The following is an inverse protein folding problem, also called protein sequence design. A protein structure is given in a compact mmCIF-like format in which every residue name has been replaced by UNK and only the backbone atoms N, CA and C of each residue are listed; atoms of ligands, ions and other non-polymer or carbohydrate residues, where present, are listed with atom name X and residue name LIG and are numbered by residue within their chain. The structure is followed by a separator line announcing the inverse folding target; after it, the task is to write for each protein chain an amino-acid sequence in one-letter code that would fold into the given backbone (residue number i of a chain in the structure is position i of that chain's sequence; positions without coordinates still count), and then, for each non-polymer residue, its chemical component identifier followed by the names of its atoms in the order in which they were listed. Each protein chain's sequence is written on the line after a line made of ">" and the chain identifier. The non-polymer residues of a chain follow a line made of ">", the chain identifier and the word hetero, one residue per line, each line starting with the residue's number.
data_IF_850886240519
#
_entry.id   IF_850886240519
#
_cell.length_a   1.000
_cell.length_b   1.000
_cell.length_c   1.000
_cell.angle_alpha   90.00
_cell.angle_beta   90.00
_cell.angle_gamma   90.00
#
_symmetry.space_group_name_H-M   'P 1'
#
loop_
_entity.id
_entity.type
_entity.pdbx_description
1 polymer ?
#
# COMPACT_ATOMS: atom_id res chain seq x y z
N UNK A 1 -8.15 18.89 5.81
CA UNK A 1 -6.91 19.57 6.33
C UNK A 1 -5.87 18.40 5.69
N UNK A 2 -5.54 18.56 4.42
CA UNK A 2 -5.07 17.54 3.75
C UNK A 2 -3.15 17.96 3.59
N UNK A 3 -2.67 18.66 4.92
CA UNK A 3 -1.44 18.87 4.87
C UNK A 3 -0.42 18.25 5.30
N UNK A 4 -0.74 16.98 5.26
CA UNK A 4 0.26 15.85 5.98
C UNK A 4 0.56 14.67 4.76
N UNK A 5 -0.54 14.96 3.50
CA UNK A 5 0.16 13.85 2.67
C UNK A 5 1.46 14.37 1.76
N UNK A 6 2.05 15.26 1.55
CA UNK A 6 2.54 16.02 0.66
C UNK A 6 3.93 17.47 1.10
N UNK A 7 4.98 16.88 0.50
CA UNK A 7 6.13 17.68 1.46
C UNK A 7 6.49 19.40 0.54
N UNK A 8 6.01 19.74 2.24
CA UNK A 8 5.87 21.04 1.92
C UNK A 8 6.59 21.94 1.29
N UNK A 9 8.14 21.74 0.82
CA UNK A 9 9.03 22.10 0.01
C UNK A 9 8.47 21.53 -1.11
N UNK A 10 7.84 20.60 -1.95
CA UNK A 10 7.82 20.16 -3.37
C UNK A 10 6.18 20.83 -3.44
N UNK A 11 5.17 21.54 -2.29
CA UNK A 11 4.12 22.10 -2.86
C UNK A 11 4.85 23.40 -2.73
N UNK A 12 5.16 24.10 -2.43
CA UNK A 12 5.98 25.35 -2.35
C UNK A 12 6.24 25.63 -4.10
N UNK A 13 7.66 24.76 -3.82
CA UNK A 13 7.93 24.92 -5.23
C UNK A 13 7.52 24.45 -6.46
N UNK A 14 6.53 23.70 -6.78
CA UNK A 14 4.79 23.65 -7.38
C UNK A 14 4.37 25.16 -7.50
N UNK A 15 3.74 25.27 -6.72
CA UNK A 15 3.18 26.91 -6.36
C UNK A 15 3.93 28.01 -7.23
N UNK A 16 5.13 28.15 -7.02
CA UNK A 16 6.04 28.96 -7.80
C UNK A 16 6.26 28.96 -9.12
N UNK A 17 5.72 27.71 -9.79
CA UNK A 17 6.02 27.25 -11.28
C UNK A 17 4.47 27.87 -11.56
N UNK A 18 3.57 27.61 -11.25
CA UNK A 18 2.73 27.91 -11.60
C UNK A 18 2.05 29.31 -11.48
N UNK A 19 2.12 30.04 -10.20
CA UNK A 19 2.18 31.75 -10.45
C UNK A 19 3.19 31.88 -11.84
N UNK A 20 4.58 32.21 -12.06
CA UNK A 20 5.24 32.38 -13.05
C UNK A 20 4.77 31.90 -14.73
N UNK A 21 3.86 30.99 -14.72
CA UNK A 21 2.79 30.88 -16.21
C UNK A 21 1.06 30.81 -15.52
N UNK A 22 0.89 31.65 -14.88
CA UNK A 22 -0.85 32.03 -14.58
C UNK A 22 -0.99 32.78 -15.95
N UNK A 23 -2.54 32.47 -15.95
CA UNK A 23 -3.06 33.37 -17.13
C UNK A 23 -2.47 32.36 -18.83
N UNK A 24 -1.35 31.44 -18.47
CA UNK A 24 -0.94 31.11 -20.34
C UNK A 24 -1.57 29.75 -20.59
N UNK A 25 -1.78 29.64 -21.73
CA UNK A 25 -2.00 28.01 -22.64
C UNK A 25 -1.30 26.94 -22.25
N UNK A 26 -0.86 25.97 -21.52
CA UNK A 26 0.00 25.24 -20.89
C UNK A 26 -0.09 24.61 -21.96
N UNK A 27 0.83 24.07 -22.27
CA UNK A 27 1.76 23.22 -23.73
C UNK A 27 2.27 22.46 -23.11
N UNK A 28 2.19 21.31 -23.34
CA UNK A 28 2.06 19.95 -22.45
C UNK A 28 3.27 19.61 -22.72
N UNK A 29 4.28 19.97 -23.66
CA UNK A 29 5.54 20.19 -23.65
C UNK A 29 6.45 21.09 -22.51
N UNK A 30 5.76 22.30 -22.12
CA UNK A 30 6.36 22.72 -21.26
C UNK A 30 6.10 22.17 -19.65
N UNK A 31 5.30 21.07 -19.54
CA UNK A 31 4.93 20.46 -18.33
C UNK A 31 6.58 19.28 -18.14
N UNK A 32 7.20 19.08 -18.66
CA UNK A 32 8.34 18.43 -18.01
C UNK A 32 9.21 18.81 -17.66
N UNK A 33 9.46 19.89 -18.15
CA UNK A 33 10.80 21.24 -18.08
C UNK A 33 10.04 22.23 -16.18
N UNK A 34 9.08 21.91 -16.31
CA UNK A 34 8.43 22.23 -14.87
C UNK A 34 8.84 21.37 -14.03
N UNK A 35 8.10 20.09 -14.55
CA UNK A 35 8.95 18.53 -13.39
C UNK A 35 10.01 19.10 -12.89
N UNK A 36 11.16 18.94 -13.99
CA UNK A 36 12.37 18.92 -13.85
C UNK A 36 13.07 19.85 -12.75
N UNK A 37 12.38 21.13 -12.99
CA UNK A 37 12.80 22.14 -12.02
C UNK A 37 12.06 22.25 -10.35
N UNK A 38 10.96 21.40 -10.15
CA UNK A 38 10.25 21.33 -8.68
C UNK A 38 10.91 19.86 -8.27
N UNK A 39 11.72 19.07 -9.42
CA UNK A 39 12.39 17.92 -8.42
C UNK A 39 13.86 17.72 -8.45
N UNK A 40 14.42 19.14 -9.48
CA UNK A 40 15.79 19.17 -9.08
C UNK A 40 16.33 19.26 -8.12
N UNK A 41 17.83 19.11 -7.82
CA UNK A 41 19.00 19.22 -6.15
C UNK A 41 18.62 18.35 -5.18
N UNK A 42 18.32 18.78 -4.59
CA UNK A 42 17.59 18.12 -3.18
C UNK A 42 16.62 17.53 -3.22
N UNK A 43 15.76 17.63 -4.38
CA UNK A 43 14.58 17.28 -4.05
C UNK A 43 15.11 15.69 -4.94
N UNK A 44 15.68 15.39 -6.03
CA UNK A 44 16.26 14.38 -6.38
C UNK A 44 16.99 13.37 -5.91
N UNK A 45 17.99 14.10 -4.94
CA UNK A 45 19.40 13.71 -3.87
C UNK A 45 18.50 12.61 -3.27
N UNK A 46 17.14 13.45 -2.06
CA UNK A 46 16.70 13.07 -1.36
C UNK A 46 16.00 11.43 -1.94
N UNK A 47 15.16 11.77 -2.86
CA UNK A 47 13.97 10.60 -3.34
C UNK A 47 15.33 9.31 -4.32
N UNK A 48 15.96 9.90 -4.91
CA UNK A 48 17.39 8.82 -5.07
C UNK A 48 18.37 7.88 -3.87
N UNK A 49 18.07 9.07 -2.72
CA UNK A 49 18.18 8.19 -1.30
C UNK A 49 17.38 7.32 -0.98
N UNK A 50 16.58 7.44 -0.88
CA UNK A 50 15.50 7.07 -0.45
C UNK A 50 14.86 5.65 -1.30
N UNK A 51 15.03 5.74 -2.70
CA UNK A 51 14.88 4.73 -3.56
C UNK A 51 16.09 3.95 -3.17
N UNK A 52 17.59 3.63 -2.93
CA UNK A 52 18.57 3.34 -3.21
C UNK A 52 18.70 2.69 -1.85
N UNK A 53 18.21 3.16 -0.45
CA UNK A 53 17.93 2.58 0.87
C UNK A 53 16.65 1.60 0.64
N UNK A 54 15.53 2.17 0.22
CA UNK A 54 14.95 1.15 0.02
C UNK A 54 14.90 -0.47 -0.75
N UNK A 55 15.91 -0.23 -2.14
CA UNK A 55 15.69 -0.85 -2.68
C UNK A 55 17.27 -1.99 -2.51
N UNK A 56 18.21 -1.57 -1.57
CA UNK A 56 19.18 -2.31 -0.90
C UNK A 56 18.44 -3.11 0.10
N UNK A 57 17.92 -2.45 1.01
CA UNK A 57 17.04 -3.61 2.41
C UNK A 57 16.09 -4.31 1.82
N UNK A 58 14.75 -4.26 0.12
CA UNK A 58 14.30 -5.55 0.11
C UNK A 58 15.15 -6.10 -0.87
N UNK A 59 16.46 -5.67 -1.33
CA UNK A 59 17.34 -7.03 -1.84
C UNK A 59 17.99 -7.69 -0.99
N UNK A 60 18.36 -7.24 0.30
CA UNK A 60 19.33 -8.21 1.21
C UNK A 60 18.21 -8.56 2.18
N UNK A 61 16.91 -8.08 2.03
CA UNK A 61 15.85 -8.67 3.40
C UNK A 61 15.67 -9.52 2.56
N UNK A 62 14.98 -9.76 1.29
CA UNK A 62 13.92 -10.67 0.71
C UNK A 62 14.46 -11.27 -0.24
N UNK A 63 15.50 -10.49 -1.01
CA UNK A 63 15.65 -11.66 -2.72
C UNK A 63 16.79 -12.19 -2.33
N UNK A 64 17.92 -11.89 -1.37
CA UNK A 64 19.26 -13.10 -1.40
C UNK A 64 19.08 -14.00 0.13
N UNK A 65 17.81 -13.84 0.58
CA UNK A 65 17.43 -14.78 1.88
C UNK A 65 15.72 -15.65 1.34
N UNK A 66 15.54 -15.26 0.31
CA UNK A 66 14.58 -15.89 -0.26
C UNK A 66 14.88 -17.88 -1.01
N UNK A 67 15.07 -18.92 0.54
CA UNK A 67 14.81 -20.30 0.07
C UNK A 67 13.34 -20.97 0.13
N UNK A 68 13.27 -21.98 -1.08
CA UNK A 68 12.02 -23.00 -1.62
C UNK A 68 12.26 -23.24 -0.55
N UNK A 69 10.78 -23.26 -0.01
CA UNK A 69 10.47 -24.39 1.66
C UNK A 69 10.66 -23.35 2.61
N UNK A 70 11.73 -22.83 2.58
CA UNK A 70 11.93 -21.81 3.71
C UNK A 70 10.92 -20.57 4.33
N UNK A 71 9.70 -20.98 5.19
CA UNK A 71 8.69 -20.21 5.17
C UNK A 71 8.72 -19.26 6.63
N UNK A 72 9.78 -18.46 6.46
CA UNK A 72 10.03 -17.21 7.60
C UNK A 72 9.06 -16.16 7.88
N UNK A 73 8.06 -15.94 9.27
CA UNK A 73 7.57 -14.90 9.54
C UNK A 73 8.20 -13.85 9.04
N UNK A 74 9.33 -13.28 9.90
CA UNK A 74 10.21 -11.93 9.59
C UNK A 74 10.67 -11.79 8.11
N UNK A 75 10.65 -12.79 7.13
CA UNK A 75 10.43 -12.35 5.84
C UNK A 75 9.15 -12.11 5.42
N UNK A 76 8.09 -12.58 5.84
CA UNK A 76 7.04 -12.64 5.77
C UNK A 76 6.61 -10.62 6.05
N UNK A 77 6.88 -10.45 7.18
CA UNK A 77 6.75 -9.04 7.41
C UNK A 77 7.38 -8.13 7.23
N UNK A 78 8.32 -8.45 6.90
CA UNK A 78 9.60 -7.09 6.16
C UNK A 78 8.93 -7.04 4.68
N UNK A 79 8.37 -7.99 3.71
CA UNK A 79 7.49 -8.29 2.72
C UNK A 79 6.86 -7.15 2.75
N UNK A 80 5.73 -7.55 3.77
CA UNK A 80 4.72 -6.45 3.98
C UNK A 80 4.97 -5.16 4.41
N UNK A 81 5.91 -5.02 5.11
CA UNK A 81 6.57 -3.26 5.34
C UNK A 81 6.80 -2.79 3.72
N UNK A 82 8.01 -3.51 3.06
CA UNK A 82 7.89 -2.82 1.99
C UNK A 82 7.12 -2.42 0.89
N UNK A 83 5.91 -3.04 0.55
CA UNK A 83 4.89 -2.70 0.03
C UNK A 83 3.69 -1.73 0.40
N UNK A 84 3.66 -1.89 1.70
CA UNK A 84 2.54 -1.63 2.62
C UNK A 84 0.86 -2.37 2.24
N UNK A 85 0.90 -2.92 1.55
CA UNK A 85 -0.26 -3.81 1.26
C UNK A 85 -0.32 -5.55 1.45
N UNK A 86 -1.41 -5.67 2.48
CA UNK A 86 -1.70 -7.26 2.55
C UNK A 86 -3.51 -7.23 2.35
N UNK A 87 -3.38 -8.53 1.61
CA UNK A 87 -4.73 -9.07 1.53
C UNK A 87 -5.76 -9.60 3.22
N UNK A 88 -6.51 -9.16 2.76
CA UNK A 88 -7.32 -9.65 3.88
C UNK A 88 -8.80 -9.96 3.19
N UNK A 89 -9.28 -11.22 3.58
CA UNK A 89 -10.40 -11.71 3.60
C UNK A 89 -11.61 -11.33 4.66
N UNK A 90 -12.34 -10.37 4.29
CA UNK A 90 -13.50 -10.12 5.19
C UNK A 90 -14.53 -11.04 5.89
N UNK A 91 -14.65 -11.07 6.86
CA UNK A 91 -15.09 -12.50 7.22
C UNK A 91 -16.68 -12.82 7.11
N UNK A 92 -17.51 -11.68 6.48
CA UNK A 92 -19.07 -12.15 6.00
C UNK A 92 -18.64 -12.62 4.79
N UNK A 93 -17.19 -12.85 3.34
CA UNK A 93 -17.29 -13.53 2.30
C UNK A 93 -16.71 -14.85 2.69
N UNK A 94 -16.41 -15.18 3.75
CA UNK A 94 -15.96 -16.59 4.01
C UNK A 94 -16.66 -17.59 3.82
N UNK A 95 -17.78 -17.41 3.96
CA UNK A 95 -18.55 -18.86 2.87
C UNK A 95 -18.42 -18.75 1.69
N UNK A 96 -18.30 -17.52 0.90
CA UNK A 96 -18.22 -17.86 -0.78
C UNK A 96 -16.77 -17.98 -1.07
N UNK A 97 -15.84 -17.35 -0.52
CA UNK A 97 -14.45 -17.72 -0.61
C UNK A 97 -14.24 -19.27 -0.56
N UNK A 98 -14.53 -20.30 0.62
CA UNK A 98 -14.19 -21.80 0.85
C UNK A 98 -15.36 -22.47 -0.35
N UNK A 99 -16.64 -21.68 -0.75
CA UNK A 99 -17.05 -22.26 -1.64
C UNK A 99 -16.23 -21.97 -3.26
N UNK A 100 -15.96 -21.52 -3.82
CA UNK A 100 -14.73 -20.90 -4.87
C UNK A 100 -13.75 -22.39 -4.64
N UNK A 101 -13.17 -22.02 -3.34
CA UNK A 101 -11.93 -23.27 -3.16
C UNK A 101 -11.89 -24.42 -3.58
N UNK A 102 -13.46 -25.08 -2.62
CA UNK A 102 -14.18 -26.24 -2.66
C UNK A 102 -14.27 -26.85 -4.20
N UNK A 103 -14.88 -25.74 -5.10
CA UNK A 103 -14.89 -26.04 -6.78
C UNK A 103 -14.11 -25.75 -7.67
N UNK A 104 -12.88 -25.71 -7.41
CA UNK A 104 -11.38 -25.29 -7.43
C UNK A 104 -11.18 -24.30 -8.46
N UNK A 105 -11.80 -23.06 -8.26
CA UNK A 105 -11.94 -22.02 -8.55
C UNK A 105 -11.23 -20.72 -8.28
N UNK A 106 -10.06 -20.90 -7.76
CA UNK A 106 -8.83 -20.21 -7.02
C UNK A 106 -8.92 -18.74 -7.40
N UNK A 107 -8.91 -18.28 -8.84
CA UNK A 107 -9.41 -16.86 -9.37
C UNK A 107 -9.97 -16.10 -8.82
N UNK A 108 -11.32 -16.67 -8.59
CA UNK A 108 -12.74 -15.95 -8.07
C UNK A 108 -12.56 -16.58 -6.27
N UNK A 109 -12.25 -17.17 -5.65
CA UNK A 109 -11.58 -17.27 -4.56
C UNK A 109 -10.92 -15.74 -4.20
N UNK A 110 -9.52 -15.37 -4.90
CA UNK A 110 -8.77 -14.69 -5.16
C UNK A 110 -9.39 -12.75 -5.08
N UNK A 111 -10.61 -12.60 -5.83
CA UNK A 111 -10.99 -11.38 -6.08
C UNK A 111 -12.09 -11.01 -4.72
N UNK A 112 -12.39 -12.01 -3.77
CA UNK A 112 -13.18 -11.78 -2.37
C UNK A 112 -12.01 -10.95 -1.74
N UNK A 113 -10.85 -11.21 -1.64
CA UNK A 113 -9.81 -10.39 -0.85
C UNK A 113 -9.61 -9.12 -0.87
N UNK A 114 -9.39 -8.08 0.13
CA UNK A 114 -9.03 -6.86 -0.11
C UNK A 114 -7.92 -6.64 0.41
N UNK A 115 -7.45 -5.46 -0.52
CA UNK A 115 -6.00 -4.85 0.67
C UNK A 115 -6.34 -3.79 1.69
N UNK A 116 -5.35 -4.00 2.52
CA UNK A 116 -5.59 -2.68 3.48
C UNK A 116 -3.89 -2.69 3.35
N UNK A 117 -3.46 -1.58 3.55
CA UNK A 117 -1.92 -0.95 4.22
C UNK A 117 -1.80 -1.87 5.85
N UNK A 118 -0.16 -2.22 5.53
CA UNK A 118 0.23 -2.73 6.81
C UNK A 118 -0.24 -2.38 7.95
N UNK A 119 0.03 -1.17 8.31
CA UNK A 119 -0.26 -0.25 9.43
C UNK A 119 -2.21 -0.72 9.91
N UNK A 120 -2.86 -0.91 8.98
CA UNK A 120 -4.30 -1.19 9.32
C UNK A 120 -4.51 -2.55 9.76
N UNK A 121 -3.68 -3.13 9.33
CA UNK A 121 -3.87 -4.75 9.21
C UNK A 121 -2.93 -4.93 11.00
N UNK A 122 -2.27 -3.88 11.04
CA UNK A 122 -1.42 -4.05 12.38
C UNK A 122 -2.71 -3.60 13.24
N UNK A 123 -2.95 -2.59 13.08
CA UNK A 123 -4.16 -2.09 14.45
C UNK A 123 -5.26 -3.11 14.19
N UNK A 124 -5.73 -3.64 13.72
CA UNK A 124 -6.70 -4.46 13.61
C UNK A 124 -6.58 -6.07 14.11
N UNK A 125 -5.01 -6.38 14.26
CA UNK A 125 -4.91 -7.57 14.83
C UNK A 125 -4.57 -7.40 16.65
N UNK A 126 -4.06 -6.00 17.19
CA UNK A 126 -4.46 -5.53 18.53
C UNK A 126 -5.44 -5.07 19.08
N UNK A 127 -6.85 -4.89 18.09
CA UNK A 127 -7.91 -5.14 18.10
C UNK A 127 -8.53 -6.55 18.42
N UNK A 128 -7.68 -7.50 18.01
CA UNK A 128 -8.41 -8.67 18.43
C UNK A 128 -9.23 -9.05 17.17
N UNK A 129 -9.33 -8.46 15.66
CA UNK A 129 -9.94 -8.24 14.71
C UNK A 129 -9.87 -9.05 13.97
N UNK A 130 -8.70 -9.95 13.92
CA UNK A 130 -7.70 -11.02 13.27
C UNK A 130 -7.87 -12.16 13.52
N UNK A 131 -8.48 -13.35 12.65
CA UNK A 131 -8.51 -14.94 13.26
C UNK A 131 -7.01 -15.22 13.10
N UNK A 132 -6.86 -15.35 14.10
CA UNK A 132 -4.97 -16.01 14.20
C UNK A 132 -5.17 -17.51 14.26
N UNK A 133 -6.12 -18.24 14.14
CA UNK A 133 -6.10 -19.84 14.26
C UNK A 133 -5.79 -20.39 12.87
N UNK A 134 -5.97 -19.76 11.91
CA UNK A 134 -6.42 -19.31 10.37
C UNK A 134 -4.79 -19.48 9.38
N UNK A 135 -3.76 -19.63 10.18
CA UNK A 135 -2.20 -19.73 10.35
C UNK A 135 -2.25 -20.23 8.64
N UNK A 136 -2.40 -19.26 7.28
CA UNK A 136 -0.84 -19.69 6.23
C UNK A 136 -2.22 -19.99 5.40
N UNK A 137 -3.10 -19.55 5.59
CA UNK A 137 -4.27 -19.62 4.08
C UNK A 137 -4.82 -18.33 3.61
N UNK A 138 -5.30 -17.37 4.38
CA UNK A 138 -6.10 -16.46 3.97
C UNK A 138 -5.86 -15.70 5.60
N UNK A 139 -5.60 -14.15 5.60
CA UNK A 139 -5.96 -13.71 6.48
C UNK A 139 -7.10 -13.38 6.94
N UNK A 140 -8.24 -13.64 8.09
CA UNK A 140 -9.54 -13.38 7.78
C UNK A 140 -9.69 -11.68 9.12
N UNK A 141 -10.75 -10.99 8.56
CA UNK A 141 -10.93 -9.87 9.44
C UNK A 141 -12.20 -9.81 9.64
N UNK A 142 -12.59 -9.76 10.88
CA UNK A 142 -13.99 -9.30 11.34
C UNK A 142 -13.95 -7.76 11.20
N UNK A 143 -14.20 -7.11 10.10
CA UNK A 143 -14.63 -6.01 10.38
C UNK A 143 -16.20 -5.59 8.85
N UNK A 144 -16.88 -4.82 8.99
CA UNK A 144 -18.01 -4.09 8.38
C UNK A 144 -17.56 -3.85 6.75
N UNK A 145 -17.83 -4.98 5.76
CA UNK A 145 -17.34 -4.54 4.66
C UNK A 145 -18.95 -3.99 3.66
N UNK A 146 -18.24 -3.21 2.95
CA UNK A 146 -19.41 -2.43 1.92
C UNK A 146 -18.74 -2.68 0.85
N UNK A 147 -19.86 -3.01 -0.18
CA UNK A 147 -18.89 -3.02 -1.93
C UNK A 147 -18.41 -1.34 -2.48
N UNK A 148 -19.05 -0.39 -1.61
CA UNK A 148 -18.42 0.66 -2.31
C UNK A 148 -17.86 1.53 -1.81
N UNK A 149 -17.40 1.04 -0.42
CA UNK A 149 -16.76 1.76 0.56
C UNK A 149 -15.46 1.34 0.95
N UNK A 150 -15.24 -0.44 0.62
CA UNK A 150 -14.71 -1.17 1.10
C UNK A 150 -14.55 -1.38 2.48
N UNK A 151 -13.28 -1.73 3.24
CA UNK A 151 -13.55 -1.86 4.56
C UNK A 151 -13.80 -0.82 5.64
N UNK A 152 -14.98 -1.08 6.40
CA UNK A 152 -15.14 0.24 7.45
C UNK A 152 -14.62 0.01 8.43
N UNK A 153 -13.65 0.92 8.70
CA UNK A 153 -12.73 1.05 10.28
C UNK A 153 -12.58 2.22 11.16
N UNK A 154 -13.78 2.55 11.68
CA UNK A 154 -14.17 3.97 12.45
C UNK A 154 -15.06 4.08 12.48
N UNK A 155 -16.52 3.77 12.46
CA UNK A 155 -18.00 3.73 12.91
C UNK A 155 -18.48 2.93 14.29
N UNK A 156 -17.66 3.16 15.28
CA UNK A 156 -18.36 2.97 16.49
C UNK A 156 -18.89 3.93 16.81
N UNK A 157 -20.35 3.82 17.04
CA UNK A 157 -21.37 4.68 17.68
C UNK A 157 -20.85 5.39 19.58
#
# INVERSE_FOLDING_TARGET
>A
DGQQIYAADLVRRSLEVLKENDEKLIDESMITAWLDRIYADDAAARWTRDYDEAYANFTAACLETLHPFDASEELEEMFYQAFDSIEVLPACLESEYQQHISRGQPLEAAQLLVPVSWRRYCALRRQGLVDEEKRGLVKVVHVPYHNEMGLLVGMTS
#
